data_IF_293385533065
#
_entry.id   IF_293385533065
#
_cell.length_a   1.000
_cell.length_b   1.000
_cell.length_c   1.000
_cell.angle_alpha   90.00
_cell.angle_beta   90.00
_cell.angle_gamma   90.00
#
_symmetry.space_group_name_H-M   'P 1'
#
loop_
_entity.id
_entity.type
_entity.pdbx_description
1 polymer ?
2 non-polymer ?
3 non-polymer ?
#
# COMPACT_ATOMS: atom_id res chain seq x y z
N UNK A 1 -24.14 -9.60 -17.36
CA UNK A 1 -23.84 -8.17 -17.34
C UNK A 1 -23.30 -7.68 -16.02
N UNK A 2 -24.01 -6.73 -15.38
CA UNK A 2 -23.65 -6.16 -14.08
C UNK A 2 -24.25 -6.97 -12.91
N UNK A 3 -25.20 -7.87 -13.21
CA UNK A 3 -25.91 -8.75 -12.27
C UNK A 3 -24.97 -9.72 -11.52
N UNK A 4 -24.09 -10.42 -12.26
CA UNK A 4 -23.12 -11.39 -11.73
C UNK A 4 -22.18 -10.75 -10.71
N UNK A 5 -21.64 -9.56 -11.05
CA UNK A 5 -20.70 -8.79 -10.24
C UNK A 5 -21.27 -8.34 -8.88
N UNK A 6 -22.57 -7.99 -8.82
CA UNK A 6 -23.26 -7.55 -7.60
C UNK A 6 -23.30 -8.64 -6.52
N UNK A 7 -23.54 -9.90 -6.93
CA UNK A 7 -23.59 -11.04 -6.02
C UNK A 7 -22.21 -11.30 -5.39
N UNK A 8 -21.13 -11.06 -6.17
CA UNK A 8 -19.73 -11.23 -5.73
C UNK A 8 -19.44 -10.25 -4.59
N UNK A 9 -19.81 -8.96 -4.79
CA UNK A 9 -19.65 -7.87 -3.84
C UNK A 9 -20.51 -8.08 -2.60
N UNK A 10 -21.76 -8.58 -2.79
CA UNK A 10 -22.68 -8.90 -1.69
C UNK A 10 -22.19 -10.09 -0.86
N UNK A 11 -21.41 -11.00 -1.49
CA UNK A 11 -20.78 -12.15 -0.83
C UNK A 11 -19.64 -11.61 0.05
N UNK A 12 -18.79 -10.71 -0.51
CA UNK A 12 -17.66 -10.09 0.18
C UNK A 12 -18.08 -9.28 1.41
N UNK A 13 -19.35 -8.83 1.46
CA UNK A 13 -19.93 -8.11 2.58
C UNK A 13 -20.16 -9.04 3.77
N UNK A 14 -20.44 -10.34 3.49
CA UNK A 14 -20.73 -11.36 4.51
C UNK A 14 -19.53 -11.75 5.38
N UNK A 15 -18.29 -11.57 4.85
CA UNK A 15 -17.07 -11.91 5.61
C UNK A 15 -16.50 -10.72 6.41
N UNK A 16 -17.25 -9.59 6.49
CA UNK A 16 -16.86 -8.38 7.24
C UNK A 16 -16.75 -8.64 8.74
N UNK A 17 -17.65 -9.48 9.29
CA UNK A 17 -17.71 -9.83 10.71
C UNK A 17 -16.54 -10.71 11.16
N UNK A 18 -16.09 -11.63 10.27
CA UNK A 18 -14.97 -12.55 10.51
C UNK A 18 -13.64 -11.76 10.51
N UNK A 19 -13.56 -10.72 9.65
CA UNK A 19 -12.40 -9.82 9.55
C UNK A 19 -12.37 -8.89 10.78
N UNK A 20 -13.56 -8.44 11.25
CA UNK A 20 -13.71 -7.56 12.42
C UNK A 20 -13.25 -8.21 13.74
N UNK A 21 -13.50 -9.53 13.93
CA UNK A 21 -13.08 -10.28 15.13
C UNK A 21 -11.55 -10.46 15.12
N UNK A 22 -10.98 -10.73 13.94
CA UNK A 22 -9.54 -10.90 13.70
C UNK A 22 -8.80 -9.56 13.77
N UNK A 23 -9.50 -8.43 13.55
CA UNK A 23 -8.94 -7.07 13.60
C UNK A 23 -8.53 -6.66 15.02
N UNK A 24 -9.32 -7.10 16.01
CA UNK A 24 -9.05 -6.85 17.42
C UNK A 24 -7.87 -7.64 17.92
N UNK A 25 -7.57 -8.78 17.25
CA UNK A 25 -6.44 -9.66 17.54
C UNK A 25 -5.15 -8.97 17.11
N UNK A 26 -5.21 -8.21 16.00
CA UNK A 26 -4.10 -7.45 15.44
C UNK A 26 -3.75 -6.26 16.35
N UNK A 27 -4.75 -5.43 16.71
CA UNK A 27 -4.59 -4.22 17.55
C UNK A 27 -4.08 -4.53 18.97
N UNK A 28 -4.50 -5.67 19.53
CA UNK A 28 -4.09 -6.10 20.86
C UNK A 28 -2.60 -6.30 20.96
N UNK A 29 -2.04 -7.18 20.10
CA UNK A 29 -0.62 -7.51 19.99
C UNK A 29 0.21 -6.24 19.70
N UNK A 30 -0.25 -5.45 18.70
CA UNK A 30 0.37 -4.21 18.23
C UNK A 30 0.54 -3.15 19.34
N UNK A 31 -0.47 -3.00 20.22
CA UNK A 31 -0.42 -2.03 21.33
C UNK A 31 0.63 -2.39 22.40
N UNK A 32 0.88 -3.70 22.62
CA UNK A 32 1.89 -4.20 23.56
C UNK A 32 3.29 -3.85 23.07
N UNK A 33 3.52 -4.04 21.75
CA UNK A 33 4.77 -3.77 21.07
C UNK A 33 5.10 -2.28 21.08
N UNK A 34 4.06 -1.43 20.94
CA UNK A 34 4.16 0.03 20.97
C UNK A 34 4.60 0.53 22.35
N UNK A 35 4.11 -0.11 23.44
CA UNK A 35 4.48 0.22 24.82
C UNK A 35 5.92 -0.20 25.11
N UNK A 36 6.34 -1.35 24.55
CA UNK A 36 7.69 -1.93 24.67
C UNK A 36 8.73 -1.05 23.99
N UNK A 37 8.45 -0.63 22.73
CA UNK A 37 9.34 0.21 21.92
C UNK A 37 9.53 1.61 22.48
N UNK A 38 8.48 2.22 23.05
CA UNK A 38 8.50 3.56 23.65
C UNK A 38 9.51 3.71 24.82
N UNK A 39 9.79 2.60 25.54
CA UNK A 39 10.74 2.54 26.66
C UNK A 39 12.21 2.61 26.19
N UNK A 40 12.45 2.40 24.88
CA UNK A 40 13.77 2.46 24.27
C UNK A 40 14.11 3.89 23.83
N UNK A 41 15.42 4.20 23.74
CA UNK A 41 16.00 5.49 23.39
C UNK A 41 15.64 5.93 21.96
N UNK A 42 15.90 5.07 20.96
CA UNK A 42 15.63 5.37 19.55
C UNK A 42 14.14 5.30 19.19
N UNK A 43 13.40 4.33 19.76
CA UNK A 43 11.99 4.09 19.46
C UNK A 43 11.03 4.75 20.46
N UNK A 44 11.43 5.88 21.06
CA UNK A 44 10.60 6.64 22.00
C UNK A 44 9.50 7.43 21.26
N UNK A 45 9.84 7.93 20.07
CA UNK A 45 8.94 8.68 19.21
C UNK A 45 8.13 7.83 18.24
N UNK A 46 8.04 6.51 18.52
CA UNK A 46 7.28 5.58 17.69
C UNK A 46 5.77 5.75 17.95
N UNK A 47 5.01 5.70 16.87
CA UNK A 47 3.55 5.85 16.90
C UNK A 47 2.89 5.02 15.83
N UNK A 48 1.60 4.75 15.99
CA UNK A 48 0.83 3.99 15.02
C UNK A 48 0.30 4.87 13.91
N UNK A 49 0.52 4.44 12.65
CA UNK A 49 0.03 5.19 11.51
C UNK A 49 -1.30 4.63 11.03
N UNK A 50 -2.30 5.52 10.93
CA UNK A 50 -3.65 5.20 10.42
C UNK A 50 -3.54 5.14 8.89
N UNK A 51 -3.85 3.95 8.31
CA UNK A 51 -3.77 3.73 6.85
C UNK A 51 -5.07 3.13 6.29
N UNK A 55 -11.47 -0.01 10.13
CA UNK A 55 -10.17 -0.37 10.69
C UNK A 55 -9.18 0.78 10.47
N UNK A 56 -8.91 1.53 11.55
CA UNK A 56 -8.05 2.71 11.56
C UNK A 56 -6.57 2.44 11.22
N UNK A 57 -5.80 1.93 12.19
CA UNK A 57 -4.36 1.65 12.06
C UNK A 57 -4.07 0.27 11.43
N UNK A 58 -5.12 -0.46 11.00
CA UNK A 58 -5.04 -1.78 10.39
C UNK A 58 -5.44 -1.70 8.91
N UNK A 59 -4.51 -2.03 7.99
CA UNK A 59 -4.74 -2.04 6.54
C UNK A 59 -4.79 -3.49 6.04
N UNK A 60 -5.61 -3.77 5.02
CA UNK A 60 -5.81 -5.12 4.48
C UNK A 60 -5.27 -5.25 3.05
N UNK A 61 -4.40 -6.25 2.82
CA UNK A 61 -3.80 -6.56 1.50
C UNK A 61 -4.46 -7.80 0.88
N UNK A 62 -4.57 -8.89 1.68
CA UNK A 62 -5.16 -10.20 1.32
C UNK A 62 -6.22 -10.58 2.40
N UNK A 63 -7.02 -11.69 2.28
CA UNK A 63 -8.03 -11.97 3.32
C UNK A 63 -7.49 -12.21 4.75
N UNK A 64 -6.31 -12.84 4.87
CA UNK A 64 -5.73 -13.12 6.18
C UNK A 64 -4.38 -12.42 6.40
N UNK A 65 -4.09 -11.40 5.57
CA UNK A 65 -2.89 -10.57 5.67
C UNK A 65 -3.28 -9.15 6.10
N UNK A 66 -2.58 -8.62 7.12
CA UNK A 66 -2.88 -7.29 7.67
C UNK A 66 -1.62 -6.43 7.77
N UNK A 67 -1.54 -5.38 6.93
CA UNK A 67 -0.42 -4.45 6.91
C UNK A 67 -0.60 -3.37 7.97
N UNK A 68 0.37 -3.29 8.90
CA UNK A 68 0.39 -2.31 9.99
C UNK A 68 1.66 -1.47 9.84
N UNK A 69 1.55 -0.15 10.06
CA UNK A 69 2.69 0.76 9.94
C UNK A 69 3.00 1.53 11.23
N UNK A 70 4.28 1.47 11.65
CA UNK A 70 4.80 2.19 12.80
C UNK A 70 5.61 3.36 12.27
N UNK A 71 5.25 4.59 12.67
CA UNK A 71 5.92 5.82 12.21
C UNK A 71 6.90 6.39 13.24
N UNK A 72 8.03 6.90 12.75
CA UNK A 72 9.09 7.48 13.57
C UNK A 72 9.38 8.91 13.10
N UNK A 73 9.05 9.91 13.95
CA UNK A 73 9.23 11.33 13.67
C UNK A 73 10.72 11.71 13.53
N UNK A 74 11.14 12.08 12.31
CA UNK A 74 12.52 12.47 12.02
C UNK A 74 12.57 13.98 11.71
N UNK A 75 12.87 14.84 12.71
CA UNK A 75 12.94 16.29 12.44
C UNK A 75 14.27 16.68 11.79
N UNK A 76 14.26 17.78 11.01
CA UNK A 76 15.43 18.33 10.29
C UNK A 76 16.16 17.23 9.50
N UNK A 77 15.42 16.60 8.59
CA UNK A 77 15.85 15.50 7.73
C UNK A 77 16.22 16.00 6.32
N UNK A 78 17.44 15.67 5.86
CA UNK A 78 17.88 16.06 4.51
C UNK A 78 18.02 14.81 3.65
N UNK A 79 17.35 14.80 2.48
CA UNK A 79 17.33 13.66 1.57
C UNK A 79 18.23 13.81 0.36
N UNK A 80 18.99 12.73 0.08
CA UNK A 80 19.90 12.61 -1.07
C UNK A 80 19.31 11.52 -1.96
N UNK A 81 19.03 11.84 -3.23
CA UNK A 81 18.44 10.88 -4.17
C UNK A 81 19.45 9.82 -4.59
N UNK A 82 19.03 8.53 -4.54
CA UNK A 82 19.87 7.40 -4.94
C UNK A 82 19.74 7.03 -6.42
N UNK A 83 20.90 6.92 -7.10
CA UNK A 83 21.12 6.50 -8.49
C UNK A 83 20.02 6.90 -9.52
N UNK A 84 19.38 8.08 -9.32
CA UNK A 84 18.30 8.61 -10.17
C UNK A 84 17.08 7.64 -10.29
N UNK A 85 16.84 6.82 -9.22
CA UNK A 85 15.72 5.86 -9.15
C UNK A 85 14.38 6.54 -8.88
N UNK A 86 14.40 7.83 -8.46
CA UNK A 86 13.27 8.72 -8.18
C UNK A 86 12.44 8.36 -6.91
N UNK A 87 12.42 7.08 -6.48
CA UNK A 87 11.69 6.64 -5.28
C UNK A 87 12.61 6.26 -4.11
N UNK A 88 13.87 5.86 -4.41
CA UNK A 88 14.87 5.45 -3.40
C UNK A 88 15.80 6.59 -3.03
N UNK A 89 15.97 6.82 -1.72
CA UNK A 89 16.73 7.94 -1.16
C UNK A 89 17.63 7.52 0.01
N UNK A 90 18.55 8.43 0.40
CA UNK A 90 19.47 8.28 1.55
C UNK A 90 19.02 9.24 2.64
N UNK A 91 19.13 8.83 3.92
CA UNK A 91 18.73 9.70 5.03
C UNK A 91 19.95 10.37 5.67
N UNK A 92 20.02 11.70 5.52
CA UNK A 92 21.05 12.55 6.11
C UNK A 92 20.38 13.56 7.04
N UNK A 93 21.16 14.25 7.87
CA UNK A 93 20.64 15.25 8.81
C UNK A 93 21.15 16.65 8.47
N UNK A 94 20.19 17.60 8.28
CA UNK A 94 20.39 19.02 7.90
C UNK A 94 21.60 19.67 8.57
N UNK A 95 21.68 19.57 9.92
CA UNK A 95 22.75 20.10 10.76
C UNK A 95 22.79 19.33 12.10
N UNK A 96 23.71 19.71 13.00
CA UNK A 96 23.86 19.11 14.33
C UNK A 96 23.54 20.15 15.45
N UNK A 97 22.25 20.45 15.74
CA UNK A 97 21.95 21.42 16.81
C UNK A 97 22.11 20.79 18.19
N UNK A 98 21.37 19.69 18.44
CA UNK A 98 21.38 18.85 19.64
C UNK A 98 21.20 17.42 19.14
N UNK A 99 22.28 16.60 19.25
CA UNK A 99 22.39 15.22 18.79
C UNK A 99 21.10 14.39 18.96
N UNK A 100 20.57 13.93 17.82
CA UNK A 100 19.33 13.15 17.67
C UNK A 100 19.41 11.76 18.33
N UNK A 101 18.28 11.20 18.84
CA UNK A 101 18.33 9.84 19.43
C UNK A 101 18.46 8.72 18.39
N UNK A 102 18.32 9.06 17.09
CA UNK A 102 18.41 8.15 15.95
C UNK A 102 19.88 7.91 15.52
N UNK A 103 20.83 8.65 16.14
CA UNK A 103 22.27 8.60 15.86
C UNK A 103 22.94 7.22 16.09
N UNK A 104 22.25 6.30 16.79
CA UNK A 104 22.69 4.93 17.09
C UNK A 104 23.03 4.13 15.84
N UNK A 105 22.31 4.40 14.73
CA UNK A 105 22.46 3.71 13.45
C UNK A 105 23.12 4.56 12.36
N UNK A 106 23.69 5.72 12.73
CA UNK A 106 24.37 6.63 11.80
C UNK A 106 25.71 6.06 11.31
N UNK A 107 26.07 6.35 10.04
CA UNK A 107 27.32 5.94 9.42
C UNK A 107 27.94 7.14 8.67
N UNK A 108 28.49 8.07 9.45
CA UNK A 108 29.07 9.31 8.95
C UNK A 108 28.05 10.41 8.90
N UNK A 109 27.22 10.40 7.83
CA UNK A 109 26.12 11.33 7.57
C UNK A 109 24.85 10.53 7.25
N UNK A 110 25.03 9.37 6.60
CA UNK A 110 23.99 8.45 6.13
C UNK A 110 23.46 7.55 7.26
N UNK A 111 22.13 7.50 7.39
CA UNK A 111 21.39 6.68 8.36
C UNK A 111 21.11 5.30 7.74
N UNK A 112 21.61 4.24 8.40
CA UNK A 112 21.47 2.87 7.94
C UNK A 112 20.06 2.32 8.12
N UNK A 113 19.51 1.72 7.06
CA UNK A 113 18.18 1.10 7.06
C UNK A 113 18.25 -0.30 7.65
N UNK A 114 19.34 -1.03 7.36
CA UNK A 114 19.60 -2.39 7.86
C UNK A 114 19.80 -2.41 9.38
N UNK A 115 20.60 -1.47 9.93
CA UNK A 115 20.89 -1.34 11.35
C UNK A 115 19.66 -1.03 12.22
N UNK A 116 18.79 -0.11 11.74
CA UNK A 116 17.57 0.29 12.46
C UNK A 116 16.52 -0.80 12.49
N UNK A 117 16.27 -1.46 11.33
CA UNK A 117 15.30 -2.55 11.19
C UNK A 117 15.71 -3.76 12.04
N UNK A 118 17.03 -3.97 12.22
CA UNK A 118 17.60 -5.06 13.01
C UNK A 118 17.32 -4.92 14.50
N UNK A 119 17.51 -3.70 15.08
CA UNK A 119 17.21 -3.43 16.49
C UNK A 119 15.70 -3.55 16.72
N UNK A 120 14.90 -3.07 15.72
CA UNK A 120 13.45 -3.12 15.69
C UNK A 120 12.98 -4.59 15.71
N UNK A 121 13.63 -5.46 14.90
CA UNK A 121 13.33 -6.90 14.85
C UNK A 121 13.66 -7.57 16.18
N UNK A 122 14.75 -7.13 16.84
CA UNK A 122 15.22 -7.65 18.12
C UNK A 122 14.27 -7.33 19.28
N UNK A 123 13.85 -6.05 19.42
CA UNK A 123 12.94 -5.58 20.49
C UNK A 123 11.57 -6.28 20.38
N UNK A 124 11.12 -6.55 19.14
CA UNK A 124 9.86 -7.25 18.87
C UNK A 124 10.01 -8.75 19.21
N UNK A 125 11.06 -9.43 18.70
CA UNK A 125 11.37 -10.84 18.96
C UNK A 125 11.38 -11.18 20.47
N UNK A 126 11.79 -10.20 21.30
CA UNK A 126 11.84 -10.31 22.75
C UNK A 126 10.44 -10.16 23.36
N UNK A 127 9.62 -9.22 22.84
CA UNK A 127 8.25 -8.97 23.32
C UNK A 127 7.24 -9.99 22.81
N UNK A 128 7.55 -10.69 21.70
CA UNK A 128 6.71 -11.71 21.07
C UNK A 128 6.46 -12.90 22.01
N UNK A 129 7.53 -13.44 22.62
CA UNK A 129 7.48 -14.56 23.55
C UNK A 129 6.88 -14.18 24.91
N UNK A 130 6.87 -12.88 25.25
CA UNK A 130 6.34 -12.34 26.51
C UNK A 130 4.81 -12.47 26.61
N UNK A 131 4.06 -11.85 25.67
CA UNK A 131 2.59 -11.92 25.66
C UNK A 131 2.16 -13.31 25.16
N UNK A 132 1.91 -14.22 26.12
CA UNK A 132 1.52 -15.62 25.90
C UNK A 132 -0.01 -15.82 25.82
N UNK A 133 -0.76 -14.72 25.60
CA UNK A 133 -2.22 -14.74 25.48
C UNK A 133 -2.67 -15.44 24.19
N UNK A 134 -1.94 -15.20 23.08
CA UNK A 134 -2.17 -15.80 21.76
C UNK A 134 -0.84 -16.26 21.18
N UNK A 135 -0.88 -17.28 20.31
CA UNK A 135 0.31 -17.83 19.67
C UNK A 135 0.84 -16.85 18.61
N UNK A 136 1.88 -16.07 18.96
CA UNK A 136 2.50 -15.08 18.06
C UNK A 136 3.93 -15.55 17.74
N UNK A 137 4.29 -15.59 16.45
CA UNK A 137 5.62 -16.02 15.97
C UNK A 137 6.18 -14.98 14.98
N UNK A 138 7.41 -15.20 14.45
CA UNK A 138 8.07 -14.31 13.48
C UNK A 138 8.61 -15.15 12.30
N UNK A 139 8.47 -14.64 11.07
CA UNK A 139 8.90 -15.35 9.86
C UNK A 139 10.23 -14.84 9.25
N UNK A 140 10.74 -15.57 8.23
CA UNK A 140 11.98 -15.31 7.50
C UNK A 140 11.91 -14.01 6.70
N UNK A 145 11.85 -8.26 1.05
CA UNK A 145 11.08 -8.43 2.27
C UNK A 145 11.49 -7.38 3.35
N UNK A 146 10.98 -6.12 3.27
CA UNK A 146 11.36 -5.11 4.26
C UNK A 146 10.37 -4.96 5.42
N UNK A 147 9.71 -6.07 5.81
CA UNK A 147 8.71 -6.08 6.87
C UNK A 147 8.92 -7.19 7.91
N UNK A 148 8.33 -7.00 9.10
CA UNK A 148 8.36 -7.94 10.22
C UNK A 148 7.00 -8.66 10.22
N UNK A 149 6.97 -9.91 9.73
CA UNK A 149 5.75 -10.69 9.64
C UNK A 149 5.52 -11.54 10.90
N UNK A 150 4.29 -11.48 11.44
CA UNK A 150 3.87 -12.24 12.61
C UNK A 150 2.70 -13.15 12.23
N UNK A 151 2.52 -14.27 12.96
CA UNK A 151 1.40 -15.18 12.71
C UNK A 151 0.63 -15.47 14.00
N UNK A 152 -0.60 -14.93 14.09
CA UNK A 152 -1.50 -15.08 15.24
C UNK A 152 -2.53 -16.19 14.95
N UNK A 153 -2.61 -17.18 15.87
CA UNK A 153 -3.51 -18.34 15.84
C UNK A 153 -3.39 -19.18 14.54
N UNK A 154 -2.14 -19.29 14.01
CA UNK A 154 -1.74 -20.03 12.80
C UNK A 154 -2.67 -19.77 11.58
N UNK A 155 -3.14 -18.51 11.43
CA UNK A 155 -4.04 -18.12 10.35
C UNK A 155 -3.89 -16.64 9.98
N UNK A 156 -3.90 -15.73 10.98
CA UNK A 156 -3.77 -14.28 10.77
C UNK A 156 -2.29 -13.88 10.68
N UNK A 157 -1.86 -13.47 9.47
CA UNK A 157 -0.50 -13.00 9.21
C UNK A 157 -0.50 -11.48 9.25
N UNK A 158 0.38 -10.88 10.08
CA UNK A 158 0.46 -9.42 10.24
C UNK A 158 1.83 -8.89 9.82
N UNK A 159 1.86 -8.15 8.70
CA UNK A 159 3.08 -7.53 8.19
C UNK A 159 3.24 -6.16 8.84
N UNK A 160 4.24 -6.04 9.71
CA UNK A 160 4.56 -4.81 10.42
C UNK A 160 5.68 -4.10 9.67
N UNK A 161 5.52 -2.79 9.43
CA UNK A 161 6.51 -1.99 8.72
C UNK A 161 6.86 -0.72 9.50
N UNK A 162 8.16 -0.42 9.58
CA UNK A 162 8.66 0.78 10.25
C UNK A 162 8.91 1.84 9.17
N UNK A 163 8.39 3.06 9.39
CA UNK A 163 8.51 4.15 8.43
C UNK A 163 9.03 5.43 9.06
N UNK A 164 9.88 6.16 8.32
CA UNK A 164 10.39 7.44 8.79
C UNK A 164 9.44 8.53 8.32
N UNK A 165 8.88 9.31 9.27
CA UNK A 165 7.95 10.38 8.96
C UNK A 165 8.70 11.70 8.80
N UNK A 166 8.43 12.39 7.69
CA UNK A 166 8.98 13.71 7.41
C UNK A 166 7.81 14.65 7.18
N UNK A 167 7.65 15.65 8.06
CA UNK A 167 6.58 16.62 7.98
C UNK A 167 6.89 17.70 6.94
N UNK A 168 8.14 17.69 6.43
CA UNK A 168 8.66 18.59 5.40
C UNK A 168 7.90 18.46 4.07
N UNK A 169 8.13 19.42 3.15
CA UNK A 169 7.53 19.48 1.80
C UNK A 169 7.96 18.21 1.03
N UNK A 170 7.03 17.61 0.25
CA UNK A 170 7.28 16.38 -0.53
C UNK A 170 8.48 16.50 -1.50
N UNK A 171 9.31 15.42 -1.66
CA UNK A 171 10.48 15.52 -2.56
C UNK A 171 10.14 15.84 -4.01
N UNK A 172 11.11 16.44 -4.73
CA UNK A 172 10.98 16.89 -6.12
C UNK A 172 10.35 15.89 -7.10
N UNK A 173 10.72 14.57 -7.03
CA UNK A 173 10.19 13.54 -7.94
C UNK A 173 8.66 13.42 -7.94
N UNK A 174 8.02 13.85 -6.84
CA UNK A 174 6.56 13.83 -6.65
C UNK A 174 5.87 15.11 -7.17
N UNK A 175 6.63 16.07 -7.78
CA UNK A 175 6.10 17.34 -8.29
C UNK A 175 4.94 17.21 -9.29
N UNK A 176 5.05 16.25 -10.22
CA UNK A 176 4.04 16.00 -11.27
C UNK A 176 3.12 14.83 -10.93
N UNK A 177 3.32 14.22 -9.77
CA UNK A 177 2.52 13.11 -9.28
C UNK A 177 1.19 13.54 -8.70
N UNK A 178 0.35 12.56 -8.27
CA UNK A 178 -0.98 12.78 -7.70
C UNK A 178 -1.77 13.76 -8.62
N UNK A 179 -2.03 13.32 -9.86
CA UNK A 179 -2.69 14.10 -10.89
C UNK A 179 -4.24 14.11 -10.76
N UNK A 180 -4.70 14.55 -9.58
CA UNK A 180 -6.11 14.65 -9.21
C UNK A 180 -6.78 16.02 -9.55
N UNK A 181 -6.02 16.99 -10.13
CA UNK A 181 -6.51 18.36 -10.45
C UNK A 181 -7.83 18.42 -11.21
N UNK A 182 -7.96 17.63 -12.29
CA UNK A 182 -9.18 17.63 -13.09
C UNK A 182 -10.30 16.74 -12.49
N UNK A 183 -10.00 16.02 -11.38
CA UNK A 183 -10.93 15.11 -10.69
C UNK A 183 -11.36 15.64 -9.30
N UNK A 184 -10.46 15.57 -8.30
CA UNK A 184 -10.74 16.00 -6.93
C UNK A 184 -10.46 17.48 -6.68
N UNK A 185 -9.79 18.17 -7.66
CA UNK A 185 -9.42 19.61 -7.73
C UNK A 185 -7.97 19.93 -7.35
N UNK A 186 -7.51 21.11 -7.80
CA UNK A 186 -6.21 21.72 -7.50
C UNK A 186 -6.16 22.12 -6.01
N UNK A 187 -7.32 22.49 -5.42
CA UNK A 187 -7.48 22.85 -4.01
C UNK A 187 -7.13 21.65 -3.13
N UNK A 188 -7.72 20.48 -3.41
CA UNK A 188 -7.51 19.22 -2.68
C UNK A 188 -6.08 18.71 -2.85
N UNK A 189 -5.51 18.82 -4.07
CA UNK A 189 -4.12 18.42 -4.35
C UNK A 189 -3.13 19.17 -3.44
N UNK A 190 -3.26 20.52 -3.36
CA UNK A 190 -2.46 21.40 -2.52
C UNK A 190 -2.62 21.02 -1.03
N UNK A 191 -3.85 20.67 -0.63
CA UNK A 191 -4.20 20.28 0.74
C UNK A 191 -3.51 18.97 1.13
N UNK A 192 -3.59 17.96 0.24
CA UNK A 192 -3.00 16.65 0.47
C UNK A 192 -1.50 16.71 0.53
N UNK A 193 -0.89 17.49 -0.38
CA UNK A 193 0.56 17.71 -0.47
C UNK A 193 1.13 18.45 0.77
N UNK A 194 0.23 19.01 1.63
CA UNK A 194 0.59 19.66 2.90
C UNK A 194 0.73 18.63 4.04
N UNK A 195 0.30 17.36 3.79
CA UNK A 195 0.38 16.25 4.75
C UNK A 195 1.83 15.69 4.78
N UNK A 196 2.28 14.97 5.86
CA UNK A 196 3.66 14.43 5.85
C UNK A 196 3.86 13.27 4.86
N UNK A 197 5.12 12.92 4.54
CA UNK A 197 5.44 11.79 3.68
C UNK A 197 6.25 10.72 4.45
N UNK A 198 6.32 9.49 3.91
CA UNK A 198 6.99 8.40 4.63
C UNK A 198 8.15 7.78 3.86
N UNK A 199 9.11 7.24 4.62
CA UNK A 199 10.29 6.56 4.10
C UNK A 199 10.35 5.16 4.68
N UNK A 200 9.92 4.17 3.88
CA UNK A 200 9.90 2.75 4.26
C UNK A 200 11.23 2.11 3.85
N UNK A 201 11.80 1.14 4.63
CA UNK A 201 13.11 0.61 4.25
C UNK A 201 13.11 -0.42 3.13
N UNK A 202 12.45 -0.12 1.99
CA UNK A 202 12.48 -1.02 0.84
C UNK A 202 13.82 -0.82 0.13
N UNK A 203 14.51 -1.91 -0.16
CA UNK A 203 15.85 -1.84 -0.75
C UNK A 203 15.84 -2.13 -2.26
N UNK A 204 16.65 -1.35 -3.03
CA UNK A 204 16.77 -1.47 -4.48
C UNK A 204 17.70 -2.62 -4.88
N UNK A 205 17.28 -3.40 -5.90
CA UNK A 205 18.00 -4.56 -6.42
C UNK A 205 19.26 -4.15 -7.21
N UNK A 209 23.45 -8.18 -5.06
CA UNK A 209 22.55 -8.09 -3.93
C UNK A 209 21.72 -6.81 -3.90
N UNK A 210 21.49 -6.29 -2.68
CA UNK A 210 20.72 -5.08 -2.39
C UNK A 210 21.60 -3.94 -1.83
N UNK A 211 21.04 -2.71 -1.82
CA UNK A 211 21.61 -1.51 -1.22
C UNK A 211 20.77 -1.31 0.05
N UNK A 212 21.24 -1.88 1.17
CA UNK A 212 20.52 -1.92 2.47
C UNK A 212 20.63 -0.63 3.32
N UNK A 213 20.76 0.53 2.65
CA UNK A 213 20.81 1.86 3.27
C UNK A 213 19.90 2.87 2.54
N UNK A 214 19.13 2.37 1.54
CA UNK A 214 18.18 3.16 0.75
C UNK A 214 16.74 2.94 1.21
N UNK A 215 15.99 4.05 1.31
CA UNK A 215 14.59 4.10 1.75
C UNK A 215 13.69 4.52 0.58
N UNK A 216 12.49 3.91 0.48
CA UNK A 216 11.50 4.16 -0.56
C UNK A 216 10.45 5.16 -0.09
N UNK A 217 9.98 6.05 -1.00
CA UNK A 217 8.94 7.05 -0.72
C UNK A 217 7.57 6.37 -0.62
N UNK A 218 6.92 6.50 0.54
CA UNK A 218 5.60 5.91 0.76
C UNK A 218 4.52 6.95 1.01
N UNK A 219 3.40 6.82 0.29
CA UNK A 219 2.25 7.71 0.35
C UNK A 219 0.97 6.92 0.58
N UNK A 220 1.12 5.77 1.27
CA UNK A 220 0.10 4.81 1.67
C UNK A 220 -1.09 5.49 2.38
N UNK A 221 -0.79 6.39 3.34
CA UNK A 221 -1.75 7.17 4.13
C UNK A 221 -2.73 8.06 3.32
N UNK A 222 -2.41 8.35 2.05
CA UNK A 222 -3.25 9.19 1.18
C UNK A 222 -4.48 8.43 0.62
N UNK A 223 -4.38 7.10 0.46
CA UNK A 223 -5.46 6.25 -0.05
C UNK A 223 -6.79 6.42 0.70
N UNK A 224 -6.76 6.38 2.04
CA UNK A 224 -7.96 6.56 2.87
C UNK A 224 -8.58 7.95 2.64
N UNK A 225 -7.72 8.98 2.48
CA UNK A 225 -8.15 10.36 2.22
C UNK A 225 -8.96 10.45 0.93
N UNK A 226 -8.44 9.87 -0.17
CA UNK A 226 -9.10 9.86 -1.48
C UNK A 226 -10.30 8.88 -1.51
N UNK A 227 -10.15 7.63 -1.06
CA UNK A 227 -11.25 6.66 -1.06
C UNK A 227 -12.49 7.10 -0.29
N UNK A 228 -12.33 7.80 0.84
CA UNK A 228 -13.46 8.28 1.64
C UNK A 228 -14.03 9.62 1.16
N UNK A 229 -13.51 10.13 0.01
CA UNK A 229 -13.91 11.39 -0.62
C UNK A 229 -13.44 11.30 -2.08
N UNK A 230 -14.03 10.35 -2.83
CA UNK A 230 -13.64 9.95 -4.19
C UNK A 230 -14.31 10.65 -5.35
N UNK A 231 -15.30 11.50 -5.10
CA UNK A 231 -16.04 12.14 -6.17
C UNK A 231 -15.60 13.52 -6.59
N UNK A 232 -16.06 13.94 -7.79
CA UNK A 232 -15.85 15.27 -8.30
C UNK A 232 -16.84 16.15 -7.55
N UNK A 233 -18.05 15.60 -7.30
CA UNK A 233 -19.11 16.24 -6.53
C UNK A 233 -18.90 15.88 -5.06
N UNK A 234 -18.88 16.90 -4.20
CA UNK A 234 -18.70 16.80 -2.76
C UNK A 234 -19.68 15.83 -2.04
N UNK A 235 -20.90 15.64 -2.59
CA UNK A 235 -21.99 14.81 -2.06
C UNK A 235 -22.03 13.38 -2.65
N UNK A 236 -21.00 12.97 -3.41
CA UNK A 236 -20.93 11.64 -4.01
C UNK A 236 -21.10 10.57 -2.95
N UNK A 237 -22.10 9.68 -3.14
CA UNK A 237 -22.47 8.55 -2.27
C UNK A 237 -23.01 8.96 -0.89
N UNK A 238 -23.62 10.16 -0.81
CA UNK A 238 -24.23 10.68 0.43
C UNK A 238 -25.77 10.57 0.40
N UNK A 239 -26.33 10.23 -0.79
CA UNK A 239 -27.77 10.04 -1.05
C UNK A 239 -28.02 8.96 -2.14
N UNK A 240 -29.31 8.54 -2.32
CA UNK A 240 -29.73 7.51 -3.27
C UNK A 240 -29.50 7.89 -4.76
N UNK A 241 -29.41 9.21 -5.06
CA UNK A 241 -29.22 9.75 -6.40
C UNK A 241 -27.77 9.69 -6.92
N UNK A 242 -26.79 10.14 -6.09
CA UNK A 242 -25.38 10.21 -6.46
C UNK A 242 -24.55 8.98 -6.04
N UNK A 243 -25.12 7.78 -6.19
CA UNK A 243 -24.44 6.52 -5.85
C UNK A 243 -23.50 6.09 -6.98
N UNK A 244 -22.18 6.07 -6.72
CA UNK A 244 -21.21 5.65 -7.74
C UNK A 244 -20.62 4.26 -7.43
N UNK A 245 -19.82 3.71 -8.37
CA UNK A 245 -19.23 2.39 -8.21
C UNK A 245 -17.70 2.39 -8.25
N UNK A 246 -17.05 3.49 -7.82
CA UNK A 246 -15.59 3.58 -7.76
C UNK A 246 -15.04 2.56 -6.76
N UNK A 247 -15.59 2.55 -5.52
CA UNK A 247 -15.20 1.61 -4.46
C UNK A 247 -15.47 0.15 -4.84
N UNK A 248 -16.60 -0.13 -5.53
CA UNK A 248 -16.95 -1.49 -5.96
C UNK A 248 -15.99 -2.02 -7.04
N UNK A 249 -15.55 -1.16 -7.98
CA UNK A 249 -14.58 -1.52 -9.02
C UNK A 249 -13.20 -1.79 -8.43
N UNK A 250 -12.83 -1.09 -7.32
CA UNK A 250 -11.55 -1.34 -6.67
C UNK A 250 -11.57 -2.69 -5.92
N UNK A 251 -12.72 -3.02 -5.30
CA UNK A 251 -12.93 -4.28 -4.58
C UNK A 251 -12.93 -5.45 -5.56
N UNK A 252 -13.50 -5.25 -6.78
CA UNK A 252 -13.54 -6.29 -7.83
C UNK A 252 -12.17 -6.48 -8.48
N UNK A 253 -11.39 -5.39 -8.63
CA UNK A 253 -10.04 -5.45 -9.19
C UNK A 253 -9.08 -6.14 -8.21
N UNK A 254 -9.25 -5.89 -6.90
CA UNK A 254 -8.41 -6.49 -5.84
C UNK A 254 -8.69 -7.99 -5.72
N UNK A 255 -9.98 -8.38 -5.71
CA UNK A 255 -10.44 -9.77 -5.59
C UNK A 255 -10.10 -10.58 -6.84
N UNK A 256 -9.99 -9.93 -8.01
CA UNK A 256 -9.63 -10.58 -9.28
C UNK A 256 -8.20 -11.14 -9.20
N UNK A 257 -7.22 -10.27 -8.87
CA UNK A 257 -5.82 -10.62 -8.70
C UNK A 257 -5.64 -11.63 -7.56
N UNK A 258 -6.40 -11.45 -6.45
CA UNK A 258 -6.42 -12.31 -5.26
C UNK A 258 -6.80 -13.75 -5.63
N UNK A 259 -7.85 -13.92 -6.46
CA UNK A 259 -8.33 -15.21 -6.95
C UNK A 259 -7.38 -15.81 -7.98
N UNK A 260 -6.68 -14.97 -8.75
CA UNK A 260 -5.70 -15.43 -9.74
C UNK A 260 -4.41 -15.85 -9.06
N UNK A 261 -4.09 -15.25 -7.90
CA UNK A 261 -2.91 -15.60 -7.11
C UNK A 261 -3.15 -16.92 -6.35
N UNK A 262 -4.44 -17.29 -6.18
CA UNK A 262 -4.89 -18.52 -5.52
C UNK A 262 -4.92 -19.70 -6.50
N UNK A 263 -5.42 -19.47 -7.73
CA UNK A 263 -5.52 -20.48 -8.79
C UNK A 263 -4.17 -20.73 -9.51
N UNK A 264 -3.14 -19.92 -9.20
CA UNK A 264 -1.82 -20.05 -9.83
C UNK A 264 -0.65 -20.02 -8.83
N UNK A 265 -0.87 -20.59 -7.62
CA UNK A 265 0.16 -20.80 -6.60
C UNK A 265 0.77 -22.17 -6.94
N UNK A 266 0.32 -22.72 -8.09
CA UNK A 266 0.70 -23.96 -8.71
C UNK A 266 2.15 -23.91 -9.20
N UNK A 267 2.57 -22.76 -9.81
CA UNK A 267 3.92 -22.58 -10.34
C UNK A 267 4.53 -21.20 -9.98
N UNK A 268 3.91 -20.48 -9.02
CA UNK A 268 4.38 -19.23 -8.41
C UNK A 268 4.87 -18.12 -9.41
N UNK A 269 4.11 -17.85 -10.49
CA UNK A 269 4.47 -16.84 -11.49
C UNK A 269 4.09 -15.43 -11.10
N UNK A 270 2.98 -15.29 -10.36
CA UNK A 270 2.41 -14.00 -9.97
C UNK A 270 2.73 -13.62 -8.51
N UNK A 271 3.93 -13.96 -8.03
CA UNK A 271 4.38 -13.68 -6.67
C UNK A 271 4.74 -12.21 -6.48
N UNK A 272 5.28 -11.57 -7.53
CA UNK A 272 5.70 -10.16 -7.52
C UNK A 272 4.50 -9.19 -7.50
N UNK A 273 3.33 -9.64 -8.00
CA UNK A 273 2.12 -8.80 -8.04
C UNK A 273 1.39 -8.70 -6.70
N UNK A 274 0.99 -7.46 -6.35
CA UNK A 274 0.26 -7.15 -5.12
C UNK A 274 -0.94 -6.27 -5.43
N UNK A 275 -1.83 -6.09 -4.43
CA UNK A 275 -3.02 -5.24 -4.51
C UNK A 275 -2.62 -3.79 -4.83
N UNK A 276 -1.36 -3.43 -4.50
CA UNK A 276 -0.74 -2.14 -4.75
C UNK A 276 -0.73 -1.77 -6.25
N UNK A 277 -0.38 -2.74 -7.12
CA UNK A 277 -0.36 -2.57 -8.58
C UNK A 277 -1.79 -2.35 -9.09
N UNK A 278 -2.75 -3.06 -8.48
CA UNK A 278 -4.17 -3.00 -8.79
C UNK A 278 -4.74 -1.63 -8.39
N UNK A 279 -4.33 -1.11 -7.20
CA UNK A 279 -4.75 0.21 -6.70
C UNK A 279 -4.26 1.31 -7.65
N UNK A 280 -2.92 1.38 -7.88
CA UNK A 280 -2.26 2.35 -8.79
C UNK A 280 -2.99 2.44 -10.13
N UNK A 281 -3.29 1.29 -10.76
CA UNK A 281 -3.99 1.22 -12.05
C UNK A 281 -5.41 1.78 -11.97
N UNK A 282 -6.15 1.45 -10.88
CA UNK A 282 -7.52 1.92 -10.65
C UNK A 282 -7.55 3.43 -10.55
N UNK A 283 -6.64 4.02 -9.73
CA UNK A 283 -6.60 5.48 -9.53
C UNK A 283 -6.21 6.22 -10.81
N UNK A 284 -5.42 5.58 -11.70
CA UNK A 284 -5.07 6.18 -12.99
C UNK A 284 -6.31 6.25 -13.90
N UNK A 285 -7.27 5.31 -13.72
CA UNK A 285 -8.54 5.27 -14.46
C UNK A 285 -9.45 6.35 -13.89
N UNK A 286 -9.32 6.61 -12.57
CA UNK A 286 -10.06 7.64 -11.86
C UNK A 286 -9.67 9.03 -12.36
N UNK A 287 -8.42 9.18 -12.82
CA UNK A 287 -7.88 10.40 -13.43
C UNK A 287 -8.46 10.53 -14.85
N UNK A 288 -8.39 9.43 -15.64
CA UNK A 288 -8.89 9.30 -17.00
C UNK A 288 -10.39 9.60 -17.08
N UNK A 289 -11.13 9.15 -16.05
CA UNK A 289 -12.57 9.33 -15.89
C UNK A 289 -12.81 10.19 -14.63
N UNK A 290 -12.69 11.54 -14.76
CA UNK A 290 -12.87 12.40 -13.57
C UNK A 290 -14.32 12.65 -13.16
N UNK A 291 -15.27 12.57 -14.10
CA UNK A 291 -16.69 12.79 -13.84
C UNK A 291 -17.33 11.60 -13.13
N UNK A 292 -18.34 11.88 -12.28
CA UNK A 292 -19.12 10.89 -11.54
C UNK A 292 -20.04 10.10 -12.48
N UNK A 293 -20.44 10.72 -13.61
CA UNK A 293 -21.28 10.08 -14.62
C UNK A 293 -20.57 8.92 -15.35
N UNK A 294 -19.23 8.84 -15.24
CA UNK A 294 -18.40 7.78 -15.83
C UNK A 294 -18.21 6.63 -14.82
N UNK A 295 -18.84 6.76 -13.63
CA UNK A 295 -18.76 5.76 -12.56
C UNK A 295 -20.14 5.43 -11.98
N UNK A 296 -21.21 5.57 -12.78
CA UNK A 296 -22.60 5.30 -12.37
C UNK A 296 -22.79 3.86 -11.85
N UNK A 297 -23.65 3.67 -10.83
CA UNK A 297 -23.94 2.38 -10.20
C UNK A 297 -24.54 1.37 -11.19
N UNK A 298 -25.34 1.84 -12.17
CA UNK A 298 -25.94 0.98 -13.21
C UNK A 298 -24.83 0.44 -14.14
N UNK A 299 -23.83 1.29 -14.42
CA UNK A 299 -22.70 1.03 -15.32
C UNK A 299 -21.56 0.16 -14.73
N UNK A 300 -21.78 -0.50 -13.55
CA UNK A 300 -20.79 -1.34 -12.85
C UNK A 300 -19.97 -2.25 -13.77
N UNK A 301 -20.65 -2.97 -14.67
CA UNK A 301 -20.05 -3.88 -15.65
C UNK A 301 -19.11 -3.18 -16.63
N UNK A 302 -19.57 -2.04 -17.19
CA UNK A 302 -18.80 -1.21 -18.12
C UNK A 302 -17.58 -0.60 -17.42
N UNK A 303 -17.79 -0.04 -16.20
CA UNK A 303 -16.79 0.61 -15.36
C UNK A 303 -15.68 -0.35 -14.97
N UNK A 304 -16.04 -1.58 -14.57
CA UNK A 304 -15.07 -2.62 -14.20
C UNK A 304 -14.20 -2.98 -15.39
N UNK A 305 -14.81 -3.05 -16.60
CA UNK A 305 -14.10 -3.36 -17.84
C UNK A 305 -13.10 -2.28 -18.23
N UNK A 306 -13.36 -1.01 -17.85
CA UNK A 306 -12.45 0.10 -18.11
C UNK A 306 -11.18 -0.08 -17.27
N UNK A 307 -11.33 -0.56 -16.02
CA UNK A 307 -10.23 -0.85 -15.09
C UNK A 307 -9.47 -2.06 -15.60
N UNK A 308 -10.21 -3.08 -16.08
CA UNK A 308 -9.67 -4.34 -16.64
C UNK A 308 -8.86 -4.05 -17.92
N UNK A 309 -9.36 -3.14 -18.80
CA UNK A 309 -8.69 -2.76 -20.05
C UNK A 309 -7.40 -1.98 -19.74
N UNK A 310 -7.47 -0.99 -18.83
CA UNK A 310 -6.29 -0.22 -18.44
C UNK A 310 -5.21 -1.09 -17.81
N UNK A 311 -5.59 -2.05 -16.94
CA UNK A 311 -4.66 -2.97 -16.29
C UNK A 311 -4.01 -3.91 -17.30
N UNK A 312 -4.80 -4.39 -18.29
CA UNK A 312 -4.30 -5.29 -19.34
C UNK A 312 -3.33 -4.55 -20.26
N UNK A 313 -3.62 -3.27 -20.55
CA UNK A 313 -2.79 -2.39 -21.38
C UNK A 313 -1.48 -2.09 -20.64
N UNK A 314 -1.53 -2.03 -19.30
CA UNK A 314 -0.37 -1.79 -18.43
C UNK A 314 0.67 -2.88 -18.54
N UNK A 315 0.26 -4.14 -18.25
CA UNK A 315 1.11 -5.33 -18.31
C UNK A 315 1.71 -5.44 -19.70
N UNK A 316 0.84 -5.33 -20.74
CA UNK A 316 1.16 -5.43 -22.17
C UNK A 316 2.26 -4.47 -22.63
N UNK A 317 2.25 -3.21 -22.12
CA UNK A 317 3.22 -2.18 -22.47
C UNK A 317 4.42 -2.13 -21.51
N UNK A 318 4.35 -2.92 -20.39
CA UNK A 318 5.37 -2.99 -19.32
C UNK A 318 5.52 -1.61 -18.67
N UNK A 319 4.38 -0.90 -18.51
CA UNK A 319 4.30 0.43 -17.93
C UNK A 319 3.13 0.58 -16.94
N UNK A 320 3.44 1.00 -15.71
CA UNK A 320 2.53 1.31 -14.61
C UNK A 320 3.25 2.29 -13.70
N UNK A 321 2.97 3.58 -13.89
CA UNK A 321 3.61 4.67 -13.16
C UNK A 321 3.11 4.74 -11.71
N UNK A 322 4.05 4.93 -10.75
CA UNK A 322 3.71 5.13 -9.34
C UNK A 322 2.85 6.39 -9.34
N UNK A 323 1.65 6.33 -8.72
CA UNK A 323 0.69 7.42 -8.71
C UNK A 323 1.27 8.76 -8.21
N UNK A 324 2.31 8.69 -7.37
CA UNK A 324 2.97 9.86 -6.76
C UNK A 324 4.28 10.23 -7.44
N UNK A 325 4.98 9.23 -8.01
CA UNK A 325 6.24 9.44 -8.70
C UNK A 325 6.04 8.95 -10.15
N UNK A 326 5.72 9.85 -11.11
CA UNK A 326 5.48 9.40 -12.50
C UNK A 326 6.67 8.76 -13.19
N UNK A 327 7.92 9.22 -12.89
CA UNK A 327 9.17 8.69 -13.46
C UNK A 327 9.52 7.26 -12.98
N UNK A 328 8.83 6.78 -11.93
CA UNK A 328 9.02 5.43 -11.38
C UNK A 328 8.02 4.46 -11.99
N UNK A 329 8.54 3.45 -12.70
CA UNK A 329 7.73 2.41 -13.35
C UNK A 329 7.72 1.11 -12.54
N UNK A 330 6.54 0.79 -11.95
CA UNK A 330 6.32 -0.40 -11.12
C UNK A 330 6.38 -1.70 -11.94
N UNK A 331 6.25 -1.59 -13.28
CA UNK A 331 6.24 -2.70 -14.21
C UNK A 331 7.51 -2.76 -15.10
N UNK A 332 8.63 -2.18 -14.62
CA UNK A 332 9.90 -2.19 -15.37
C UNK A 332 10.49 -3.61 -15.35
N UNK A 333 11.32 -3.95 -16.36
CA UNK A 333 11.99 -5.25 -16.49
C UNK A 333 12.73 -5.65 -15.20
N UNK A 334 13.31 -4.64 -14.51
CA UNK A 334 14.08 -4.77 -13.27
C UNK A 334 13.25 -5.23 -12.08
N UNK A 335 11.96 -4.83 -12.00
CA UNK A 335 11.09 -5.19 -10.89
C UNK A 335 10.32 -6.50 -11.14
N UNK A 336 9.63 -6.58 -12.30
CA UNK A 336 8.86 -7.76 -12.74
C UNK A 336 9.36 -8.13 -14.13
N UNK A 337 9.68 -9.42 -14.35
CA UNK A 337 10.17 -9.87 -15.65
C UNK A 337 9.05 -9.95 -16.70
N UNK A 338 9.42 -9.76 -17.98
CA UNK A 338 8.58 -9.76 -19.19
C UNK A 338 7.62 -10.95 -19.23
N UNK A 339 8.10 -12.13 -18.80
CA UNK A 339 7.37 -13.40 -18.76
C UNK A 339 6.18 -13.39 -17.81
N UNK A 340 6.35 -12.86 -16.58
CA UNK A 340 5.30 -12.77 -15.55
C UNK A 340 4.15 -11.85 -15.96
N UNK A 341 4.46 -10.78 -16.72
CA UNK A 341 3.48 -9.82 -17.24
C UNK A 341 2.68 -10.45 -18.38
N UNK A 342 3.37 -11.12 -19.34
CA UNK A 342 2.78 -11.83 -20.48
C UNK A 342 1.90 -13.01 -20.04
N UNK A 343 2.20 -13.59 -18.86
CA UNK A 343 1.44 -14.69 -18.24
C UNK A 343 0.16 -14.12 -17.63
N UNK A 344 0.28 -13.00 -16.88
CA UNK A 344 -0.87 -12.34 -16.27
C UNK A 344 -1.80 -11.76 -17.33
N UNK A 345 -1.21 -11.18 -18.43
CA UNK A 345 -1.95 -10.65 -19.57
C UNK A 345 -2.87 -11.75 -20.09
N UNK A 346 -2.30 -12.94 -20.38
CA UNK A 346 -3.00 -14.12 -20.87
C UNK A 346 -4.11 -14.62 -19.93
N UNK A 347 -3.87 -14.57 -18.59
CA UNK A 347 -4.87 -15.02 -17.62
C UNK A 347 -6.08 -14.10 -17.54
N UNK A 348 -5.85 -12.77 -17.44
CA UNK A 348 -6.92 -11.77 -17.39
C UNK A 348 -7.66 -11.73 -18.74
N UNK A 349 -6.91 -11.79 -19.87
CA UNK A 349 -7.48 -11.80 -21.23
C UNK A 349 -8.52 -12.90 -21.35
N UNK A 350 -8.22 -14.09 -20.77
CA UNK A 350 -9.12 -15.25 -20.75
C UNK A 350 -10.38 -14.95 -19.93
N UNK A 351 -10.23 -14.30 -18.76
CA UNK A 351 -11.34 -13.94 -17.88
C UNK A 351 -12.27 -12.93 -18.56
N UNK A 352 -11.69 -11.85 -19.12
CA UNK A 352 -12.39 -10.76 -19.83
C UNK A 352 -13.19 -11.29 -21.03
N UNK A 353 -12.61 -12.22 -21.81
CA UNK A 353 -13.22 -12.83 -22.99
C UNK A 353 -14.27 -13.90 -22.65
N UNK A 354 -14.30 -14.37 -21.38
CA UNK A 354 -15.24 -15.41 -20.96
C UNK A 354 -16.11 -15.01 -19.75
N UNK A 355 -16.47 -13.72 -19.69
CA UNK A 355 -17.31 -13.08 -18.66
C UNK A 355 -16.95 -13.49 -17.20
N UNK A 356 -15.63 -13.53 -16.92
CA UNK A 356 -14.97 -13.79 -15.63
C UNK A 356 -15.48 -15.06 -14.91
N UNK A 357 -14.93 -16.25 -15.26
CA UNK A 357 -15.38 -17.49 -14.60
C UNK A 357 -14.69 -17.77 -13.25
N UNK A 358 -13.82 -16.86 -12.78
CA UNK A 358 -13.11 -17.00 -11.50
C UNK A 358 -13.94 -16.39 -10.33
N UNK A 359 -15.12 -15.82 -10.65
CA UNK A 359 -16.03 -15.24 -9.67
C UNK A 359 -17.21 -16.16 -9.31
N UNK A 360 -17.56 -17.11 -10.22
CA UNK A 360 -18.66 -18.06 -10.04
C UNK A 360 -18.44 -19.02 -8.87
N UNK A 361 -19.05 -18.69 -7.71
CA UNK A 361 -18.94 -19.49 -6.47
C UNK A 361 -20.31 -19.65 -5.79
X LIG B 1 -19.06 7.76 -5.03
X LIG C 1 1.24 2.25 -1.11
X LIG C 1 -0.10 1.85 -1.26
X LIG C 1 -1.06 2.67 -1.85
X LIG C 1 -1.71 4.87 -2.87
X LIG C 1 -2.22 4.76 -4.16
X LIG C 1 -3.14 5.64 -4.68
X LIG C 1 -3.57 6.72 -3.92
X LIG C 1 -4.56 7.72 -4.47
X LIG C 1 -3.05 6.88 -2.64
X LIG C 1 -2.14 5.97 -2.11
X LIG C 1 0.62 4.37 -2.13
X LIG C 1 1.58 3.54 -1.54
X LIG C 1 2.98 4.08 -1.48
X LIG C 1 1.39 -1.09 0.27
X LIG C 1 -0.70 3.95 -2.29
X LIG C 1 3.12 -2.18 -1.04
X LIG C 1 4.61 -2.42 -1.14
X LIG C 1 4.79 -2.38 1.23
X LIG C 1 3.31 -2.12 1.35
X LIG C 1 1.08 0.24 -0.32
X LIG C 1 -0.16 0.56 -0.79
X LIG C 1 2.82 -1.40 0.16
X LIG C 1 1.95 1.21 -0.51
X LIG C 1 3.80 3.43 -0.70
X LIG C 1 3.32 5.06 -2.14
X LIG C 1 5.10 -3.11 0.03
X LIG C 1 -1.72 3.43 -5.18
#
# INVERSE_FOLDING_TARGET
GASKLRAVLEKLKLSRDDISTAAGMVKGVVDHLLLRLKCDSAFRGVGLLNTGSYYEHVKISAPNEFDVMFKLEVPRIQLEEYSNTRAYYFVKFKRNPKENPLSQFLEGEILSASKMLSKFRKIIKEEINDIKDTDVIMKRKRGGSPAVTLLISEKISVDITLALESKSSWPASTQEGLRIQNWLSAKVRKQLRLKPFYLVPKHAKEGNGFQEETWRLSFSHIEKEILNNHGKSKTCCENKEEKCCRKDCLKLMKYLLEQLKERFKDKKHLDKFSSYHVKTAFFHVCTQNPQDSQWDRKDLGLCFDNCVTYFLQCLRTEKLENYFIPEFNLFSSNLIDKRSKEFLTKQIEYERNNEFPVFDEF
ZN ZN
YQL C10 C11 C13 C15 C16 C18 C19 C20 C21 C22 C23 C24 C25 C1 C14 C3 C4 C6 C7 C8 N12 N2 N9 O26 O27 O5 CL17
#
